data_IF_554119781647
#
_entry.id   IF_554119781647
#
_cell.length_a   1.000
_cell.length_b   1.000
_cell.length_c   1.000
_cell.angle_alpha   90.00
_cell.angle_beta   90.00
_cell.angle_gamma   90.00
#
_symmetry.space_group_name_H-M   'P 1'
#
loop_
_entity.id
_entity.type
_entity.pdbx_description
1 polymer ?
#
# COMPACT_ATOMS: atom_id res chain seq x y z
N UNK A 1 -8.07 -22.28 19.65
CA UNK A 1 -8.61 -21.77 19.47
C UNK A 1 -7.82 -20.87 18.23
N UNK A 2 -7.67 -20.84 16.74
CA UNK A 2 -6.64 -20.34 16.59
C UNK A 2 -6.87 -18.66 16.17
N UNK A 3 -7.07 -17.92 17.46
CA UNK A 3 -6.39 -16.58 17.27
C UNK A 3 -5.38 -15.55 15.86
N UNK A 4 -5.85 -15.82 14.33
CA UNK A 4 -5.14 -15.08 13.39
C UNK A 4 -5.65 -13.66 13.72
N UNK A 5 -4.69 -12.99 14.38
CA UNK A 5 -4.52 -11.87 13.81
C UNK A 5 -3.42 -11.35 12.76
N UNK A 6 -3.96 -11.63 11.78
CA UNK A 6 -2.78 -11.37 10.70
C UNK A 6 -2.71 -9.69 10.24
N UNK A 7 -1.59 -9.37 10.53
CA UNK A 7 -0.60 -7.90 10.22
C UNK A 7 -0.62 -8.01 8.45
N UNK A 8 -1.44 -7.89 7.65
CA UNK A 8 -1.42 -7.67 6.42
C UNK A 8 -0.59 -6.95 5.64
N UNK A 9 0.28 -6.07 6.57
CA UNK A 9 1.25 -4.85 5.40
C UNK A 9 1.22 -3.84 6.38
N UNK A 10 2.05 -2.70 5.81
CA UNK A 10 1.84 -1.56 6.89
C UNK A 10 1.91 0.01 5.76
N UNK A 11 1.51 1.07 5.77
CA UNK A 11 1.39 1.99 5.53
C UNK A 11 2.45 3.49 6.06
N UNK A 12 2.71 4.04 5.41
CA UNK A 12 3.54 5.47 5.70
C UNK A 12 3.34 6.92 4.60
N UNK A 13 2.97 7.54 5.87
CA UNK A 13 2.87 8.92 5.00
C UNK A 13 4.17 9.44 4.10
N UNK A 14 3.45 9.65 3.02
CA UNK A 14 5.07 10.22 2.67
C UNK A 14 4.33 11.78 1.76
N UNK A 15 5.43 12.56 1.47
CA UNK A 15 5.24 13.72 0.81
C UNK A 15 5.74 13.39 -0.93
N UNK A 16 4.87 13.66 -2.13
CA UNK A 16 5.61 13.62 -3.30
C UNK A 16 6.80 14.92 -3.88
N UNK A 17 7.39 14.78 -5.35
CA UNK A 17 8.16 15.65 -5.35
C UNK A 17 7.19 16.93 -6.03
N UNK A 18 5.59 16.48 -6.17
CA UNK A 18 5.53 18.43 -6.48
C UNK A 18 4.60 18.25 -4.56
N UNK A 19 4.59 17.62 -3.62
CA UNK A 19 4.13 18.22 -2.66
C UNK A 19 3.01 17.80 -2.36
N UNK A 20 2.38 16.89 -2.83
CA UNK A 20 1.40 16.10 -2.43
C UNK A 20 1.67 15.54 -1.36
N UNK A 21 0.54 15.14 -0.17
CA UNK A 21 0.82 14.13 0.47
C UNK A 21 0.20 12.13 0.26
N UNK A 22 0.57 11.63 0.81
CA UNK A 22 0.09 10.11 0.20
C UNK A 22 0.97 9.07 1.05
N UNK A 23 -0.13 7.66 1.09
CA UNK A 23 0.00 6.65 1.83
C UNK A 23 0.75 5.97 1.09
N UNK A 24 2.29 5.57 1.32
CA UNK A 24 2.99 4.41 0.82
C UNK A 24 2.78 2.95 1.07
N UNK A 25 1.92 1.88 0.55
CA UNK A 25 1.81 1.10 1.88
C UNK A 25 2.40 -0.44 0.77
N UNK A 26 2.48 -1.23 1.87
CA UNK A 26 3.40 -2.61 1.13
C UNK A 26 2.38 -3.68 2.21
N UNK A 27 2.23 -4.60 1.29
CA UNK A 27 1.34 -5.80 1.67
C UNK A 27 2.13 -6.82 0.98
N UNK A 28 2.60 -7.45 2.52
CA UNK A 28 3.57 -8.22 2.42
C UNK A 28 3.21 -9.72 2.86
N UNK A 29 2.48 -10.33 2.57
CA UNK A 29 1.62 -11.65 3.03
C UNK A 29 2.68 -12.78 2.58
N UNK A 30 2.93 -13.81 2.94
CA UNK A 30 3.27 -14.91 2.87
C UNK A 30 2.97 -15.96 1.62
N UNK A 31 1.59 -15.47 1.31
CA UNK A 31 0.51 -16.31 0.55
C UNK A 31 1.18 -15.56 -0.75
N UNK A 32 1.79 -14.44 -0.87
CA UNK A 32 2.09 -13.67 -2.39
C UNK A 32 3.63 -13.78 -2.49
N UNK A 33 4.07 -14.27 -3.90
CA UNK A 33 5.26 -14.57 -4.28
C UNK A 33 6.37 -13.54 -4.58
N UNK A 34 5.71 -12.13 -3.81
CA UNK A 34 6.45 -10.90 -3.54
C UNK A 34 5.72 -10.05 -3.06
N UNK A 35 6.40 -9.16 -2.07
CA UNK A 35 5.43 -7.88 -1.81
C UNK A 35 4.77 -7.41 -2.59
N UNK A 36 3.29 -6.57 -2.31
CA UNK A 36 2.56 -5.57 -3.24
C UNK A 36 2.65 -4.29 -2.83
N UNK A 37 3.33 -3.61 -3.94
CA UNK A 37 2.88 -1.99 -3.13
C UNK A 37 2.19 -1.28 -3.56
N UNK A 38 1.20 -0.07 -3.33
CA UNK A 38 0.42 0.93 -3.36
C UNK A 38 0.78 2.17 -3.44
N UNK A 39 -0.04 3.66 -3.48
CA UNK A 39 -0.09 4.38 -2.86
C UNK A 39 -1.35 4.79 -3.06
N UNK A 40 -1.67 5.34 -1.60
CA UNK A 40 -3.35 5.88 -1.36
C UNK A 40 -2.89 7.29 -1.57
N UNK A 41 -3.66 7.81 -2.43
CA UNK A 41 -3.70 9.23 -2.93
C UNK A 41 -5.27 9.50 -2.56
N UNK A 42 -5.75 11.13 -2.36
CA UNK A 42 -6.91 11.98 -2.43
C UNK A 42 -7.11 12.07 -4.03
N UNK A 43 -8.91 11.46 -4.40
CA UNK A 43 -9.03 11.89 -6.31
C UNK A 43 -9.35 13.08 -5.39
N UNK A 44 -11.02 13.33 -6.61
CA UNK A 44 -11.76 14.38 -6.39
C UNK A 44 -12.53 14.16 -5.19
N UNK A 45 -13.41 14.98 -4.53
CA UNK A 45 -14.12 14.92 -3.23
C UNK A 45 -13.70 14.45 -2.16
N UNK A 46 -14.26 13.34 -1.68
CA UNK A 46 -14.27 12.73 -0.22
C UNK A 46 -13.37 11.14 -0.44
N UNK A 47 -13.15 10.76 -2.37
CA UNK A 47 -12.66 9.42 -2.67
C UNK A 47 -11.31 9.21 -2.25
N UNK A 48 -10.66 8.14 -2.43
CA UNK A 48 -9.56 7.94 -1.91
C UNK A 48 -8.91 6.69 -2.87
N UNK A 49 -8.06 7.29 -4.02
CA UNK A 49 -7.77 5.83 -4.77
C UNK A 49 -6.30 4.94 -4.41
N UNK A 50 -6.62 4.09 -4.51
CA UNK A 50 -5.31 3.28 -4.69
C UNK A 50 -4.70 2.44 -6.09
N UNK A 51 -3.10 3.16 -6.18
CA UNK A 51 -2.57 2.55 -7.44
C UNK A 51 -1.34 2.13 -7.05
N UNK A 52 -2.12 0.33 -7.68
CA UNK A 52 -1.34 -0.56 -7.36
C UNK A 52 0.42 -0.85 -8.26
N UNK A 53 1.57 -0.95 -7.21
CA UNK A 53 2.47 -1.65 -8.41
C UNK A 53 2.67 -3.00 -7.55
N UNK A 54 3.13 -3.74 -8.91
CA UNK A 54 3.96 -4.55 -8.29
C UNK A 54 5.62 -4.98 -9.06
N UNK A 55 6.24 -4.96 -8.10
CA UNK A 55 8.31 -5.20 -8.82
C UNK A 55 7.76 -6.81 -9.63
N UNK A 56 7.36 -7.09 -10.94
CA UNK A 56 8.06 -8.31 -11.37
C UNK A 56 9.44 -8.49 -11.02
N UNK A 57 9.73 -9.77 -10.15
CA UNK A 57 10.94 -10.09 -9.73
C UNK A 57 11.92 -10.16 -11.24
N UNK A 58 12.87 -9.22 -11.07
CA UNK A 58 14.20 -9.90 -11.86
C UNK A 58 15.37 -10.77 -10.38
#
# INVERSE_FOLDING_TARGET
>A
MHRITTEFGAAWLKTSRDGREYLAVKMDDPSFPAPIFASLVEGEGDEFSLIWSRRSGE
#
